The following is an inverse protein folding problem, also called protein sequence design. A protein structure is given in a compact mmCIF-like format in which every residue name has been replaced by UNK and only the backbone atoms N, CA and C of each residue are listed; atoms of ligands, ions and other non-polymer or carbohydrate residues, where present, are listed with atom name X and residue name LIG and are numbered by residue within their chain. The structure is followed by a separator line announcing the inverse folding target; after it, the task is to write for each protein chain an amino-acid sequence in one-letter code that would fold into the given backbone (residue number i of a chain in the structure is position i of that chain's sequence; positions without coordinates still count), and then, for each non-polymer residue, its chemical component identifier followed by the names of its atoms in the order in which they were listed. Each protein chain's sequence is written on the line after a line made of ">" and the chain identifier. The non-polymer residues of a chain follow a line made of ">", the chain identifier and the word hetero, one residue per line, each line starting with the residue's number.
data_IF_411317207699
#
_entry.id   IF_411317207699
#
_cell.length_a   1.000
_cell.length_b   1.000
_cell.length_c   1.000
_cell.angle_alpha   90.00
_cell.angle_beta   90.00
_cell.angle_gamma   90.00
#
_symmetry.space_group_name_H-M   'P 1'
#
loop_
_entity.id
_entity.type
_entity.pdbx_description
1 polymer ?
#
# COMPACT_ATOMS: atom_id res chain seq x y z
N UNK A 1 12.46 -16.11 8.40
CA UNK A 1 12.71 -14.98 7.75
C UNK A 1 11.88 -13.92 8.65
N UNK A 2 12.23 -13.25 9.75
CA UNK A 2 11.15 -11.90 10.47
C UNK A 2 11.16 -11.39 9.84
N UNK A 3 9.44 -11.16 9.18
CA UNK A 3 9.52 -10.28 8.61
C UNK A 3 7.71 -9.89 8.87
N UNK A 4 6.81 -8.93 9.27
CA UNK A 4 6.09 -8.61 9.81
C UNK A 4 5.04 -9.12 8.63
N UNK A 5 3.74 -9.07 9.31
CA UNK A 5 2.37 -9.36 8.59
C UNK A 5 1.08 -8.99 8.93
N UNK A 6 0.08 -9.30 8.34
CA UNK A 6 -1.02 -8.37 8.33
C UNK A 6 -0.99 -7.58 9.21
N UNK A 7 -1.54 -7.28 10.03
CA UNK A 7 -2.07 -6.01 10.63
C UNK A 7 -0.94 -4.90 10.76
N UNK A 8 0.51 -5.41 11.24
CA UNK A 8 1.71 -4.44 11.42
C UNK A 8 2.04 -3.79 10.03
N UNK A 9 2.21 -4.47 8.41
CA UNK A 9 2.27 -4.26 7.33
C UNK A 9 1.19 -3.36 7.18
N UNK A 10 -0.30 -3.76 7.48
CA UNK A 10 -1.05 -2.44 7.27
C UNK A 10 -0.83 -1.14 8.10
N UNK A 11 -0.49 -0.91 9.21
CA UNK A 11 -0.42 0.25 9.85
C UNK A 11 0.89 0.61 9.46
N UNK A 12 1.86 0.26 8.94
CA UNK A 12 3.28 0.67 8.23
C UNK A 12 2.96 1.43 6.85
N UNK A 13 1.97 0.56 6.38
CA UNK A 13 1.61 1.02 4.76
C UNK A 13 0.97 2.62 4.98
N UNK A 14 -0.60 2.79 6.11
CA UNK A 14 -1.42 3.64 5.97
C UNK A 14 -0.77 4.84 6.31
N UNK A 15 0.30 5.04 7.47
CA UNK A 15 1.43 5.37 7.74
C UNK A 15 2.16 6.25 6.62
N UNK A 16 2.74 4.91 6.18
CA UNK A 16 3.67 6.07 4.83
C UNK A 16 2.99 6.19 3.12
N UNK A 17 1.89 6.44 3.65
CA UNK A 17 1.02 6.63 2.39
C UNK A 17 1.23 8.10 2.15
N UNK A 18 0.99 9.13 1.29
CA UNK A 18 0.58 10.24 1.03
C UNK A 18 -0.04 10.51 0.49
N UNK A 19 -1.07 11.68 1.14
CA UNK A 19 -2.09 12.47 0.84
C UNK A 19 -2.03 13.88 -0.19
N UNK A 20 -2.65 14.19 -1.36
CA UNK A 20 -2.37 15.22 -2.12
C UNK A 20 -3.94 16.53 -0.99
N UNK A 21 -2.94 17.76 -0.85
CA UNK A 21 -3.88 18.20 -0.36
C UNK A 21 -3.91 18.25 1.18
N UNK A 22 -3.02 17.46 1.87
CA UNK A 22 -3.75 17.08 3.16
C UNK A 22 -3.11 17.76 4.08
N UNK A 23 -3.72 18.18 5.51
CA UNK A 23 -3.33 19.33 6.74
C UNK A 23 -2.43 19.83 6.55
N UNK A 24 -1.35 20.57 6.60
CA UNK A 24 -0.46 20.74 6.36
C UNK A 24 0.72 20.70 5.82
N UNK A 25 0.79 20.38 4.66
CA UNK A 25 1.28 20.31 3.21
C UNK A 25 2.24 21.14 2.89
N UNK A 26 3.04 20.87 2.85
CA UNK A 26 4.46 22.09 2.19
C UNK A 26 4.75 22.82 3.21
N UNK A 27 4.46 22.44 4.43
CA UNK A 27 5.45 22.94 5.72
C UNK A 27 6.70 21.98 5.59
N UNK A 28 7.61 23.24 6.48
CA UNK A 28 9.08 22.81 6.68
C UNK A 28 9.35 22.51 8.19
N UNK A 29 9.58 21.89 8.77
CA UNK A 29 10.59 21.27 9.74
C UNK A 29 11.74 21.44 10.62
N UNK A 30 12.00 22.21 11.54
CA UNK A 30 13.81 21.57 11.83
C UNK A 30 14.09 20.49 12.54
N UNK A 31 13.34 19.53 12.61
CA UNK A 31 13.58 18.08 13.56
C UNK A 31 12.14 17.21 13.26
N UNK A 32 12.14 16.22 13.55
CA UNK A 32 11.40 15.25 13.74
C UNK A 32 10.45 15.38 15.14
N UNK A 33 11.22 16.17 16.36
CA UNK A 33 10.29 15.97 17.50
C UNK A 33 9.46 17.48 17.01
N UNK A 34 9.77 18.59 16.63
CA UNK A 34 8.67 19.31 15.72
C UNK A 34 7.47 18.81 15.27
N UNK A 35 8.02 17.74 13.85
CA UNK A 35 7.15 17.33 13.24
C UNK A 35 6.01 16.15 14.33
N UNK A 36 6.30 16.00 15.37
CA UNK A 36 5.88 14.89 16.39
C UNK A 36 4.73 15.79 16.77
N UNK A 37 5.18 17.40 17.67
CA UNK A 37 4.58 18.33 18.24
C UNK A 37 3.30 18.80 17.21
N UNK A 38 3.90 19.51 16.00
CA UNK A 38 2.56 19.90 15.23
C UNK A 38 1.96 19.12 14.89
N UNK A 39 1.90 17.22 14.60
CA UNK A 39 0.96 16.22 15.00
C UNK A 39 -0.24 15.75 15.46
N UNK A 40 0.73 16.14 17.00
CA UNK A 40 -0.12 16.34 17.77
C UNK A 40 -1.29 17.54 18.56
N UNK A 41 -0.68 18.54 18.18
CA UNK A 41 -1.69 19.54 18.00
C UNK A 41 -2.68 19.38 16.82
N UNK A 42 -3.01 18.40 15.99
CA UNK A 42 -3.55 18.75 15.15
C UNK A 42 -2.85 19.48 13.64
N UNK A 43 -2.25 19.93 13.43
CA UNK A 43 -1.42 21.13 12.60
C UNK A 43 -1.19 20.65 11.90
N UNK A 44 -0.99 18.84 11.51
CA UNK A 44 -0.82 18.15 10.44
C UNK A 44 -0.91 17.03 10.04
N UNK A 45 -1.24 16.46 9.45
CA UNK A 45 -1.90 15.06 8.98
C UNK A 45 -0.63 14.13 8.97
N UNK A 46 -0.35 12.39 9.06
CA UNK A 46 0.46 11.55 8.89
C UNK A 46 0.67 11.75 7.30
N UNK A 47 -0.10 11.67 6.41
CA UNK A 47 -0.20 11.58 5.31
C UNK A 47 -0.08 12.99 4.40
N UNK A 48 0.48 13.83 5.10
CA UNK A 48 0.78 15.35 4.91
C UNK A 48 2.06 15.16 3.93
N UNK A 49 2.41 15.86 3.04
CA UNK A 49 3.57 16.21 1.99
C UNK A 49 4.40 17.20 2.86
N UNK A 50 5.71 16.99 3.54
CA UNK A 50 6.31 18.17 4.52
C UNK A 50 7.83 17.98 4.13
N UNK A 51 8.68 18.83 4.15
CA UNK A 51 10.30 19.09 4.45
C UNK A 51 10.56 19.38 5.63
N UNK A 52 11.83 18.55 6.00
CA UNK A 52 12.06 17.91 7.41
C UNK A 52 13.84 17.81 7.37
N UNK A 53 14.02 18.94 8.21
CA UNK A 53 15.34 18.51 8.10
C UNK A 53 16.09 17.00 9.03
N UNK A 54 16.39 16.44 8.34
CA UNK A 54 17.35 15.07 8.80
C UNK A 54 18.30 14.84 9.02
N UNK A 55 18.52 14.28 10.26
CA UNK A 55 20.05 13.62 10.54
C UNK A 55 20.56 12.18 10.18
N UNK A 56 21.40 12.11 9.02
CA UNK A 56 21.64 10.60 8.78
C UNK A 56 22.73 10.27 9.11
N UNK A 57 22.91 8.90 9.59
CA UNK A 57 24.31 8.15 9.82
C UNK A 57 25.18 7.64 9.04
N UNK A 58 26.10 8.24 8.00
CA UNK A 58 27.24 6.68 7.05
C UNK A 58 28.03 6.72 7.86
N UNK A 59 28.34 5.39 7.39
CA UNK A 59 29.78 4.73 8.05
C UNK A 59 30.72 5.35 7.15
N UNK A 60 32.13 6.22 7.30
CA UNK A 60 32.91 6.57 7.14
C UNK A 60 33.93 5.64 6.47
N UNK A 61 34.35 5.11 5.17
CA UNK A 61 34.99 4.13 4.53
C UNK A 61 36.25 3.86 5.47
N UNK A 62 37.41 4.81 5.41
CA UNK A 62 38.42 5.13 6.41
C UNK A 62 38.43 4.89 7.77
N UNK A 63 37.51 5.37 8.44
CA UNK A 63 37.85 5.41 9.48
C UNK A 63 36.79 4.56 10.48
N UNK A 64 35.96 3.86 9.44
CA UNK A 64 34.23 2.94 10.24
C UNK A 64 33.53 3.23 10.93
N UNK A 65 33.82 4.63 11.64
CA UNK A 65 33.22 5.05 12.26
C UNK A 65 31.75 6.20 12.15
N UNK A 66 30.69 6.34 12.77
CA UNK A 66 29.29 7.06 12.00
C UNK A 66 29.30 8.41 11.76
N UNK A 67 29.76 9.27 11.25
CA UNK A 67 29.40 10.50 10.62
C UNK A 67 28.17 11.02 10.82
N UNK A 68 27.66 12.02 11.15
CA UNK A 68 26.13 12.35 11.17
C UNK A 68 26.36 13.63 9.48
N UNK A 69 25.23 13.57 8.82
CA UNK A 69 24.91 14.33 7.48
C UNK A 69 23.84 14.60 7.42
N UNK A 70 23.69 16.25 7.76
CA UNK A 70 22.20 16.41 7.98
C UNK A 70 21.84 17.22 6.54
N UNK A 71 20.31 17.14 5.72
CA UNK A 71 19.79 17.78 5.35
C UNK A 71 18.07 18.07 4.86
N UNK A 72 18.17 18.77 4.25
CA UNK A 72 16.40 18.67 3.90
C UNK A 72 16.34 17.77 2.52
N UNK A 73 14.85 17.16 3.61
CA UNK A 73 14.13 15.86 2.93
C UNK A 73 12.63 15.94 2.90
N UNK A 74 12.48 15.82 1.44
CA UNK A 74 10.83 16.05 1.44
C UNK A 74 10.51 14.37 1.48
N UNK A 75 8.96 14.46 2.50
CA UNK A 75 8.90 13.48 2.75
C UNK A 75 7.39 13.36 3.57
N UNK A 76 6.55 12.59 4.25
CA UNK A 76 5.49 12.64 4.55
C UNK A 76 5.56 12.35 6.12
N UNK A 77 4.80 13.21 7.42
CA UNK A 77 4.98 13.18 8.67
C UNK A 77 5.04 11.63 8.74
N UNK A 78 4.20 11.19 8.55
CA UNK A 78 4.31 9.23 8.71
C UNK A 78 6.22 8.67 8.84
N UNK A 79 6.39 8.96 7.31
CA UNK A 79 7.75 8.69 7.41
C UNK A 79 8.81 9.13 8.15
N UNK A 80 8.91 10.20 7.91
CA UNK A 80 9.61 11.35 9.18
C UNK A 80 9.90 10.77 10.62
N UNK A 81 8.42 10.17 10.87
CA UNK A 81 8.76 9.93 12.51
C UNK A 81 8.82 8.34 12.91
N UNK A 82 8.56 7.62 11.32
CA UNK A 82 9.22 6.42 11.68
C UNK A 82 10.97 6.31 11.13
N UNK A 83 11.78 7.63 10.79
CA UNK A 83 12.70 7.15 10.65
C UNK A 83 13.32 7.24 11.94
N UNK A 84 12.83 7.24 13.02
CA UNK A 84 13.72 7.42 14.52
C UNK A 84 13.71 6.02 14.52
N UNK A 85 13.13 5.27 14.50
CA UNK A 85 13.16 3.55 14.44
C UNK A 85 14.55 3.49 13.56
N UNK A 86 15.09 4.13 12.22
CA UNK A 86 16.17 3.26 11.88
C UNK A 86 17.53 3.34 12.35
N UNK A 87 17.86 1.87 11.97
CA UNK A 87 19.61 1.90 12.93
C UNK A 87 20.54 2.53 12.37
N UNK A 88 21.18 3.12 12.89
CA UNK A 88 22.48 3.98 12.23
C UNK A 88 23.23 3.26 10.72
N UNK A 89 23.15 3.64 9.88
CA UNK A 89 24.30 3.15 8.57
C UNK A 89 22.71 3.05 7.87
N UNK A 90 21.79 3.04 8.29
CA UNK A 90 20.58 2.82 7.55
C UNK A 90 19.95 3.99 6.73
N UNK A 91 20.01 4.34 5.48
CA UNK A 91 19.54 5.69 4.48
C UNK A 91 18.13 5.63 4.74
N UNK A 92 17.55 6.68 5.01
CA UNK A 92 16.39 7.14 5.17
C UNK A 92 15.60 7.33 4.15
N UNK A 93 16.23 7.00 2.65
CA UNK A 93 16.28 6.95 1.57
C UNK A 93 15.20 5.21 0.66
N UNK A 94 15.93 4.46 2.10
CA UNK A 94 15.19 3.14 1.88
C UNK A 94 13.88 3.28 2.10
N UNK A 95 13.33 3.58 3.48
CA UNK A 95 11.80 4.23 4.09
C UNK A 95 10.97 5.04 3.51
N UNK A 96 11.61 6.19 2.27
CA UNK A 96 10.79 7.39 2.59
C UNK A 96 9.98 6.73 0.50
N UNK A 97 9.01 6.45 1.39
CA UNK A 97 7.66 5.80 0.14
C UNK A 97 7.04 4.70 1.00
N UNK A 98 5.35 4.70 0.35
CA UNK A 98 4.97 3.46 1.08
C UNK A 98 5.87 2.31 1.27
N UNK A 99 5.33 1.57 2.19
CA UNK A 99 5.75 0.50 2.95
C UNK A 99 4.53 -0.28 2.74
N UNK A 100 4.75 -1.70 1.26
CA UNK A 100 4.16 -2.83 1.20
C UNK A 100 5.14 -3.79 1.76
N UNK A 101 3.93 -4.84 1.84
CA UNK A 101 4.90 -6.02 2.60
C UNK A 101 6.09 -6.45 2.08
N UNK A 102 6.58 -6.24 0.59
CA UNK A 102 7.49 -6.47 -0.24
C UNK A 102 8.71 -5.55 0.02
N UNK A 103 8.13 -4.33 0.10
CA UNK A 103 9.26 -3.04 0.68
C UNK A 103 9.98 -3.13 2.42
N UNK A 104 9.08 -4.19 3.31
CA UNK A 104 9.09 -3.94 4.54
C UNK A 104 10.53 -5.34 4.83
N UNK A 105 9.85 -6.38 3.80
CA UNK A 105 11.00 -7.33 3.14
C UNK A 105 12.16 -7.10 2.99
N UNK A 106 12.37 -6.21 1.99
CA UNK A 106 13.12 -5.07 1.56
C UNK A 106 14.15 -4.89 2.06
N UNK A 107 13.43 -4.07 3.35
CA UNK A 107 14.61 -3.16 4.10
C UNK A 107 14.72 -3.36 5.32
N UNK A 108 14.33 -5.20 5.91
CA UNK A 108 14.50 -5.75 6.65
C UNK A 108 16.34 -6.36 6.20
N UNK A 109 16.13 -6.84 4.59
CA UNK A 109 17.46 -7.85 4.27
C UNK A 109 18.25 -6.46 3.74
N UNK A 110 18.23 -4.57 4.01
CA UNK A 110 18.86 -4.10 3.52
C UNK A 110 19.58 -4.02 4.78
N UNK A 111 18.90 -3.59 5.93
CA UNK A 111 19.49 -3.96 7.57
C UNK A 111 19.90 -4.65 7.86
N UNK A 112 19.88 -5.88 7.82
CA UNK A 112 20.75 -7.22 7.85
C UNK A 112 22.13 -6.82 7.28
N UNK A 113 22.21 -6.42 5.86
CA UNK A 113 23.68 -6.38 5.05
C UNK A 113 24.37 -5.36 5.57
N UNK A 114 23.65 -4.20 5.91
CA UNK A 114 24.18 -3.47 6.07
C UNK A 114 24.23 -3.47 7.69
N UNK A 115 23.91 -2.94 8.97
CA UNK A 115 23.92 -2.66 9.88
C UNK A 115 24.18 -4.12 10.88
N UNK A 116 23.83 -5.62 10.36
CA UNK A 116 24.25 -6.72 11.18
C UNK A 116 22.82 -7.31 11.93
N UNK A 117 22.95 -8.40 12.18
CA UNK A 117 21.79 -9.29 13.33
C UNK A 117 21.39 -8.55 14.02
N UNK A 118 22.03 -7.89 14.73
CA UNK A 118 21.41 -7.55 16.38
C UNK A 118 21.22 -6.25 16.30
N UNK A 119 21.15 -5.33 15.20
CA UNK A 119 20.53 -4.37 15.04
C UNK A 119 19.52 -4.80 13.90
N UNK A 120 19.45 -5.27 13.08
CA UNK A 120 18.08 -6.22 12.74
C UNK A 120 17.20 -6.53 13.19
N UNK A 121 17.63 -7.28 14.32
CA UNK A 121 16.51 -7.68 15.11
C UNK A 121 15.80 -6.81 16.12
N UNK A 122 16.30 -5.53 16.89
CA UNK A 122 15.61 -5.08 17.17
C UNK A 122 14.96 -3.73 16.49
N UNK A 123 15.74 -4.08 15.13
CA UNK A 123 14.45 -2.87 14.18
C UNK A 123 13.47 -3.29 13.67
N UNK A 124 13.45 -4.81 13.73
CA UNK A 124 12.19 -5.54 13.27
C UNK A 124 11.22 -5.11 14.60
N UNK A 125 11.62 -5.50 15.85
CA UNK A 125 10.85 -5.25 16.87
C UNK A 125 10.00 -4.04 16.73
N UNK A 126 10.97 -2.72 16.66
CA UNK A 126 10.83 -1.60 16.65
C UNK A 126 9.29 -1.47 15.52
N UNK A 127 9.64 -2.33 14.22
CA UNK A 127 8.65 -1.95 13.29
C UNK A 127 7.32 -2.54 13.70
N UNK A 128 7.65 -4.02 14.14
CA UNK A 128 6.24 -5.13 14.65
C UNK A 128 5.63 -3.50 16.05
N UNK A 129 6.32 -2.97 17.33
CA UNK A 129 5.34 -2.28 17.64
C UNK A 129 4.92 -0.92 16.99
N UNK A 130 5.61 -0.50 16.23
CA UNK A 130 4.81 0.52 15.80
C UNK A 130 3.85 0.36 14.80
N UNK A 131 3.78 -0.70 14.52
CA UNK A 131 3.19 -1.34 13.10
C UNK A 131 1.80 -1.17 14.01
N UNK A 132 1.75 -2.21 14.76
CA UNK A 132 0.33 -2.12 15.69
C UNK A 132 0.04 -0.77 16.37
N UNK A 133 0.86 -0.13 16.48
CA UNK A 133 0.33 1.22 17.42
C UNK A 133 -0.57 1.78 16.41
N UNK A 134 -0.07 2.21 14.94
CA UNK A 134 -0.28 2.86 13.29
C UNK A 134 -1.53 1.95 13.41
N UNK A 135 -1.55 0.72 13.09
CA UNK A 135 -2.81 0.21 12.73
C UNK A 135 -4.30 0.21 13.24
N UNK A 136 -3.63 0.47 15.33
CA UNK A 136 -5.10 0.93 15.92
C UNK A 136 -5.11 2.14 15.39
N UNK A 137 -4.36 3.38 15.41
CA UNK A 137 -4.40 5.03 15.29
C UNK A 137 -5.44 4.91 13.71
N UNK A 138 -4.85 3.91 12.62
CA UNK A 138 -5.62 3.90 11.63
C UNK A 138 -7.30 3.81 11.37
N UNK A 139 -7.47 2.59 12.41
CA UNK A 139 -8.62 2.58 12.21
C UNK A 139 -9.11 1.62 11.64
N UNK A 140 -8.93 1.17 10.40
CA UNK A 140 -9.13 0.48 8.84
C UNK A 140 -10.13 -0.39 9.58
N UNK A 141 -11.51 -0.16 8.81
CA UNK A 141 -12.75 -1.07 8.59
C UNK A 141 -13.32 -1.66 7.74
N UNK A 142 -14.31 -2.35 6.78
CA UNK A 142 -14.85 -2.25 6.01
C UNK A 142 -16.17 -1.62 6.10
N UNK A 143 -16.68 -1.45 5.45
CA UNK A 143 -18.49 -1.01 5.14
C UNK A 143 -18.73 -1.73 4.00
N UNK A 144 -20.31 -1.51 3.99
CA UNK A 144 -20.85 -1.68 2.29
C UNK A 144 -20.71 -0.73 1.59
N UNK A 145 -19.98 0.53 1.42
CA UNK A 145 -19.77 1.80 0.96
C UNK A 145 -18.58 1.39 0.05
N UNK A 146 -17.57 0.59 0.95
CA UNK A 146 -16.67 0.35 0.38
C UNK A 146 -16.51 -0.99 -1.10
N UNK A 147 -17.32 -1.64 -0.98
CA UNK A 147 -17.84 -2.40 -1.93
C UNK A 147 -17.97 -2.04 -3.55
N UNK A 148 -17.18 -1.28 -3.93
CA UNK A 148 -17.67 -0.85 -5.44
C UNK A 148 -18.14 -1.64 -6.80
N UNK A 149 -18.82 -1.48 -6.70
CA UNK A 149 -19.65 -2.90 -8.08
C UNK A 149 -19.38 -1.91 -9.18
N UNK A 150 -18.21 -2.66 -10.08
CA UNK A 150 -18.37 -1.99 -11.38
C UNK A 150 -19.38 -1.71 -12.78
N UNK A 151 -19.37 -0.60 -12.97
CA UNK A 151 -21.03 -0.57 -14.23
C UNK A 151 -20.27 -1.52 -15.05
N UNK A 152 -19.44 -1.71 -15.69
CA UNK A 152 -19.21 -2.60 -16.79
C UNK A 152 -19.35 -3.98 -16.77
N UNK A 153 -19.54 -4.26 -15.00
CA UNK A 153 -19.84 -5.59 -14.84
C UNK A 153 -21.11 -6.26 -15.37
N UNK A 154 -22.35 -4.96 -15.70
CA UNK A 154 -23.65 -5.78 -16.28
C UNK A 154 -22.79 -6.39 -18.02
N UNK A 155 -22.18 -5.77 -18.30
CA UNK A 155 -21.70 -5.81 -19.79
C UNK A 155 -20.63 -7.15 -20.05
N UNK A 156 -19.90 -7.30 -19.04
CA UNK A 156 -18.85 -7.95 -19.35
C UNK A 156 -20.25 -9.77 -18.84
N UNK A 157 -21.15 -9.65 -18.18
CA UNK A 157 -21.60 -11.12 -17.89
C UNK A 157 -22.48 -11.11 -18.97
N UNK A 158 -23.28 -10.04 -19.54
CA UNK A 158 -24.30 -10.67 -20.95
C UNK A 158 -23.22 -10.76 -21.74
N UNK A 159 -22.39 -10.28 -22.17
CA UNK A 159 -21.19 -11.13 -23.51
C UNK A 159 -21.10 -12.56 -23.04
N UNK A 160 -20.45 -12.71 -21.57
CA UNK A 160 -20.06 -13.95 -21.55
C UNK A 160 -21.60 -14.71 -21.53
N UNK A 161 -22.29 -14.19 -20.75
CA UNK A 161 -23.96 -15.69 -21.47
C UNK A 161 -24.40 -15.59 -22.92
N UNK A 162 -24.59 -14.77 -23.51
CA UNK A 162 -24.21 -15.33 -25.08
C UNK A 162 -23.17 -15.78 -25.54
N UNK A 163 -21.87 -15.67 -25.56
CA UNK A 163 -20.88 -16.54 -25.59
C UNK A 163 -21.14 -18.60 -24.94
N UNK A 164 -22.04 -18.38 -23.71
CA UNK A 164 -22.35 -19.82 -23.18
C UNK A 164 -23.88 -20.11 -24.01
N UNK A 165 -24.43 -19.75 -24.27
CA UNK A 165 -25.58 -19.98 -25.12
C UNK A 165 -25.00 -20.59 -26.34
N UNK A 166 -24.25 -19.73 -26.91
CA UNK A 166 -23.73 -20.67 -28.12
C UNK A 166 -22.91 -21.43 -28.06
N UNK A 167 -22.37 -21.85 -27.33
CA UNK A 167 -21.62 -23.52 -26.68
C UNK A 167 -22.70 -24.28 -26.52
N UNK A 168 -23.99 -23.91 -25.56
CA UNK A 168 -25.04 -24.86 -25.55
C UNK A 168 -25.97 -25.00 -26.85
N UNK A 169 -26.36 -24.13 -28.03
CA UNK A 169 -26.59 -24.56 -29.31
C UNK A 169 -25.53 -25.23 -29.84
N UNK A 170 -23.99 -25.42 -30.09
CA UNK A 170 -22.94 -26.16 -30.76
C UNK A 170 -23.11 -27.80 -29.99
N UNK A 171 -23.72 -27.51 -28.69
CA UNK A 171 -24.50 -29.04 -27.91
C UNK A 171 -25.19 -30.08 -28.42
N UNK A 172 -26.57 -28.72 -28.22
CA UNK A 172 -27.82 -29.26 -28.99
C UNK A 172 -27.36 -29.77 -30.53
N UNK A 173 -26.46 -29.15 -30.91
CA UNK A 173 -26.41 -29.76 -32.79
C UNK A 173 -25.58 -30.60 -32.83
N UNK A 174 -24.68 -31.24 -31.51
CA UNK A 174 -24.14 -32.34 -31.64
C UNK A 174 -22.63 -32.13 -32.42
N UNK A 175 -22.40 -30.93 -32.46
CA UNK A 175 -21.02 -30.22 -32.78
C UNK A 175 -19.88 -30.26 -31.69
N UNK A 176 -20.44 -30.46 -30.30
CA UNK A 176 -19.24 -30.53 -28.78
C UNK A 176 -20.17 -31.53 -28.18
N UNK A 177 -19.00 -32.27 -27.27
CA UNK A 177 -19.16 -33.07 -26.55
C UNK A 177 -19.85 -32.33 -25.05
N UNK A 178 -20.33 -33.34 -24.13
CA UNK A 178 -20.76 -33.24 -22.69
C UNK A 178 -19.49 -32.40 -22.28
N UNK A 179 -18.31 -33.04 -21.89
CA UNK A 179 -17.18 -32.39 -21.34
C UNK A 179 -16.29 -31.62 -22.27
N UNK A 180 -16.56 -31.03 -23.73
CA UNK A 180 -15.93 -30.00 -24.05
C UNK A 180 -17.31 -29.16 -24.04
N UNK A 181 -17.92 -28.78 -23.77
CA UNK A 181 -18.96 -28.00 -23.08
C UNK A 181 -18.84 -27.58 -21.75
N UNK A 182 -18.73 -27.78 -20.92
CA UNK A 182 -18.16 -27.64 -19.52
C UNK A 182 -17.21 -27.02 -19.17
N UNK A 183 -15.87 -27.66 -20.52
CA UNK A 183 -15.09 -26.90 -20.22
C UNK A 183 -14.70 -25.78 -20.55
N UNK A 184 -15.77 -25.52 -21.56
CA UNK A 184 -15.86 -24.20 -22.29
C UNK A 184 -16.80 -23.77 -21.63
N UNK A 185 -17.30 -23.67 -21.00
CA UNK A 185 -18.39 -22.82 -20.25
C UNK A 185 -17.79 -22.50 -19.65
N UNK A 186 -17.10 -23.27 -18.13
CA UNK A 186 -16.29 -23.30 -17.26
C UNK A 186 -15.14 -21.87 -17.68
N UNK A 187 -14.09 -21.92 -18.82
CA UNK A 187 -13.25 -21.30 -19.17
C UNK A 187 -13.79 -19.50 -19.32
N UNK A 188 -15.32 -19.51 -19.94
CA UNK A 188 -15.71 -18.77 -20.33
C UNK A 188 -16.44 -17.92 -18.83
N UNK A 189 -16.50 -18.69 -17.83
CA UNK A 189 -16.83 -17.82 -16.61
C UNK A 189 -15.47 -17.42 -15.58
N UNK A 190 -14.73 -18.11 -16.12
CA UNK A 190 -13.28 -17.92 -15.55
C UNK A 190 -12.59 -17.04 -15.78
N UNK A 191 -12.72 -16.50 -17.48
CA UNK A 191 -12.44 -15.10 -17.81
C UNK A 191 -13.00 -14.03 -17.92
N UNK A 192 -14.35 -13.98 -17.14
CA UNK A 192 -15.50 -13.13 -17.16
C UNK A 192 -14.92 -12.26 -15.65
N UNK A 193 -15.00 -13.78 -14.65
CA UNK A 193 -14.29 -13.57 -13.33
C UNK A 193 -13.09 -12.39 -13.57
N UNK A 194 -12.15 -12.91 -14.21
CA UNK A 194 -10.91 -12.25 -14.11
C UNK A 194 -10.91 -10.83 -14.91
N UNK A 195 -11.97 -10.69 -16.03
CA UNK A 195 -12.22 -9.56 -16.17
C UNK A 195 -12.75 -8.20 -15.00
N UNK A 196 -13.95 -8.89 -14.39
CA UNK A 196 -14.58 -8.19 -13.55
C UNK A 196 -13.77 -7.66 -12.42
N UNK A 197 -12.98 -8.85 -11.78
CA UNK A 197 -11.86 -8.40 -11.24
C UNK A 197 -11.05 -7.30 -10.80
N UNK A 198 -10.35 -6.79 -12.80
CA UNK A 198 -9.31 -6.07 -12.64
C UNK A 198 -10.11 -5.04 -13.34
N UNK A 199 -10.93 -4.74 -13.86
CA UNK A 199 -12.03 -3.76 -13.95
C UNK A 199 -12.42 -3.16 -12.33
N UNK A 200 -12.53 -4.04 -11.40
CA UNK A 200 -12.89 -3.42 -10.05
C UNK A 200 -11.35 -2.92 -9.62
N UNK A 201 -10.48 -3.84 -9.34
CA UNK A 201 -9.54 -2.94 -9.14
C UNK A 201 -8.78 -1.77 -9.34
N UNK A 202 -9.19 -1.34 -11.05
CA UNK A 202 -8.76 -0.39 -11.36
C UNK A 202 -9.64 0.64 -11.10
N UNK A 203 -10.91 0.67 -10.78
CA UNK A 203 -11.93 1.66 -9.88
C UNK A 203 -11.79 1.44 -8.83
N UNK A 204 -10.99 0.86 -7.99
CA UNK A 204 -10.67 1.23 -6.49
C UNK A 204 -9.64 1.54 -6.43
N UNK A 205 -8.37 1.38 -7.35
CA UNK A 205 -7.33 2.30 -7.23
C UNK A 205 -6.93 3.11 -7.38
N UNK A 206 -8.04 4.07 -7.50
CA UNK A 206 -7.75 5.45 -7.98
C UNK A 206 -9.36 6.32 -7.28
N UNK A 207 -8.79 7.57 -6.49
CA UNK A 207 -9.99 8.87 -6.17
C UNK A 207 -9.06 9.99 -7.01
N UNK A 208 -10.66 10.69 -7.35
CA UNK A 208 -10.19 12.04 -7.43
C UNK A 208 -10.29 13.34 -6.91
N UNK A 209 -9.10 13.88 -6.48
CA UNK A 209 -8.92 14.45 -5.24
C UNK A 209 -8.68 16.02 -5.73
N UNK A 210 -8.93 17.02 -5.43
CA UNK A 210 -8.65 18.36 -5.75
C UNK A 210 -7.20 18.66 -5.00
N UNK A 211 -6.26 19.18 -6.14
CA UNK A 211 -4.99 20.10 -5.51
C UNK A 211 -5.24 21.19 -4.73
N UNK A 212 -3.74 21.89 -4.58
CA UNK A 212 -3.83 23.09 -3.93
C UNK A 212 -4.13 24.55 -4.58
N UNK A 213 -4.20 23.83 -6.42
CA UNK A 213 -4.43 24.71 -7.71
C UNK A 213 -5.66 24.65 -7.53
N UNK A 214 -7.00 24.23 -6.65
CA UNK A 214 -8.03 23.59 -7.74
C UNK A 214 -8.47 22.82 -8.67
N UNK A 215 -7.28 21.92 -9.09
CA UNK A 215 -7.17 21.40 -10.18
C UNK A 215 -7.75 19.53 -9.65
N UNK A 216 -8.20 18.90 -10.58
CA UNK A 216 -8.60 17.21 -10.06
C UNK A 216 -6.99 16.97 -10.44
N UNK A 217 -6.75 15.87 -9.39
CA UNK A 217 -5.87 14.76 -10.35
C UNK A 217 -6.11 13.52 -9.19
N UNK A 218 -5.48 12.36 -10.21
CA UNK A 218 -5.54 11.27 -9.78
C UNK A 218 -4.87 10.82 -8.48
N UNK A 219 -5.30 10.47 -6.93
CA UNK A 219 -4.70 10.00 -6.46
C UNK A 219 -4.75 8.13 -6.02
N UNK A 220 -3.75 7.69 -5.57
CA UNK A 220 -3.85 6.13 -4.90
C UNK A 220 -5.03 6.57 -3.55
N UNK A 221 -5.93 5.33 -4.26
CA UNK A 221 -7.68 5.08 -3.05
C UNK A 221 -7.07 5.26 -1.77
N UNK A 222 -7.96 5.89 -0.63
CA UNK A 222 -7.74 5.79 0.81
C UNK A 222 -9.08 4.42 1.18
N UNK A 223 -9.67 3.76 0.25
CA UNK A 223 -10.64 2.69 0.20
C UNK A 223 -10.08 1.51 1.74
N UNK A 224 -10.51 0.84 2.09
CA UNK A 224 -9.71 0.16 3.13
C UNK A 224 -9.72 -1.20 2.15
N UNK A 225 -10.68 -1.44 1.48
CA UNK A 225 -10.57 -2.80 0.46
C UNK A 225 -9.18 -2.94 -0.23
N UNK A 226 -8.91 -1.45 -0.73
CA UNK A 226 -7.86 -1.03 -1.84
C UNK A 226 -6.97 -1.30 -0.59
N UNK A 227 -6.93 -0.50 0.46
CA UNK A 227 -5.62 -0.31 1.06
C UNK A 227 -5.13 -2.13 1.72
N UNK A 228 -5.99 -2.82 2.29
CA UNK A 228 -5.54 -3.94 2.33
C UNK A 228 -4.80 -5.11 1.35
N UNK A 229 -5.57 -4.64 0.29
CA UNK A 229 -5.01 -5.78 -0.56
C UNK A 229 -3.73 -5.16 -1.39
N UNK A 230 -3.51 -4.12 -1.87
CA UNK A 230 -2.44 -3.28 -1.69
C UNK A 230 -1.22 -3.40 -1.34
N UNK A 231 -1.19 -3.26 0.18
CA UNK A 231 -0.82 -3.21 1.30
C UNK A 231 0.26 -4.27 1.03
N UNK A 232 -0.40 -5.89 0.96
CA UNK A 232 -0.74 -7.48 1.01
C UNK A 232 -0.35 -7.66 2.03
N UNK A 233 -1.19 -6.83 3.05
CA UNK A 233 -1.42 -7.17 4.25
C UNK A 233 -2.54 -8.33 4.73
N UNK A 234 -3.57 -7.89 4.11
CA UNK A 234 -4.86 -8.85 3.58
C UNK A 234 -5.39 -9.05 2.44
N UNK A 235 -6.42 -9.80 2.44
CA UNK A 235 -6.66 -9.81 1.55
C UNK A 235 -6.15 -10.30 0.22
N UNK A 236 -6.28 -11.15 -0.84
CA UNK A 236 -5.33 -11.34 -2.14
C UNK A 236 -6.31 -10.92 -3.40
N UNK A 237 -6.44 -10.63 -4.58
CA UNK A 237 -7.42 -10.34 -5.10
C UNK A 237 -8.80 -11.49 -5.60
N UNK A 238 -8.27 -12.30 -5.21
CA UNK A 238 -9.13 -13.63 -5.47
C UNK A 238 -9.96 -13.28 -4.12
N UNK A 239 -9.67 -13.40 -3.33
CA UNK A 239 -10.13 -12.88 -1.83
C UNK A 239 -11.39 -12.08 -2.59
N UNK A 240 -10.84 -10.90 -2.59
CA UNK A 240 -12.17 -9.47 -3.26
C UNK A 240 -13.11 -9.84 -3.86
N UNK A 241 -12.73 -10.90 -4.96
CA UNK A 241 -13.50 -11.45 -6.11
C UNK A 241 -14.35 -11.97 -5.34
N UNK A 242 -14.46 -12.78 -4.49
CA UNK A 242 -15.40 -13.37 -3.59
C UNK A 242 -16.30 -12.99 -2.95
N UNK A 243 -16.22 -12.00 -2.50
CA UNK A 243 -17.23 -10.72 -2.00
C UNK A 243 -17.53 -9.56 -2.47
#
# INVERSE_FOLDING_TARGET
>A
SIVPSQDVVLGLYYATRDRINGKGEGLVFADTGEVQRALDAGEVELAARITVRMTEWTKDKETGEFVPSTSLVETTVGRALLSEILPKGLPFSNMNKALKKKEISRLINVSFRKCGLKETVVFADKLLQNGFRLATRAGISICIDDMLVPPQKASIIERSEKDVKEIAQQYASGLVTSGERYNKVVDIWGKAGDEVSKVMMAQLSKQKVVDRHGKEVDQESFNSIYMMADSGARGYAAQIRQV
#
